data_IF_465559950947
#
_entry.id   IF_465559950947
#
_cell.length_a   1.000
_cell.length_b   1.000
_cell.length_c   1.000
_cell.angle_alpha   90.00
_cell.angle_beta   90.00
_cell.angle_gamma   90.00
#
_symmetry.space_group_name_H-M   'P 1'
#
loop_
_entity.id
_entity.type
_entity.pdbx_description
1 polymer ?
#
# COMPACT_ATOMS: atom_id res chain seq x y z
N UNK A 1 -4.99 -6.56 36.44
CA UNK A 1 -4.90 -5.22 35.06
C UNK A 1 -3.95 -5.56 34.20
N UNK A 2 -3.84 -4.94 33.00
CA UNK A 2 -2.96 -5.41 31.73
C UNK A 2 -3.22 -3.89 30.93
N UNK A 3 -1.95 -3.26 31.13
CA UNK A 3 -1.74 -1.69 30.39
C UNK A 3 -1.58 -2.50 28.89
N UNK A 4 -2.15 -2.34 28.03
CA UNK A 4 -2.20 -2.48 26.54
C UNK A 4 -1.63 -0.45 26.50
N UNK A 5 -0.40 -0.72 26.07
CA UNK A 5 0.38 -0.17 25.69
C UNK A 5 -0.16 0.45 24.35
N UNK A 6 -1.06 1.35 24.28
CA UNK A 6 -1.46 2.33 22.51
C UNK A 6 0.04 2.92 22.23
N UNK A 7 0.33 2.41 21.20
CA UNK A 7 1.88 2.61 20.44
C UNK A 7 1.14 3.99 19.38
N UNK A 8 0.39 5.01 20.03
CA UNK A 8 -0.26 6.21 19.89
C UNK A 8 1.06 7.22 19.44
N UNK A 9 1.42 6.42 17.88
CA UNK A 9 2.32 7.78 17.28
C UNK A 9 1.74 8.86 17.51
N UNK A 10 2.49 10.36 17.56
CA UNK A 10 1.50 11.60 17.65
C UNK A 10 0.95 12.26 15.99
N UNK A 11 -0.33 11.16 15.68
CA UNK A 11 -0.86 11.34 14.64
C UNK A 11 -2.07 12.26 14.30
N UNK A 12 -1.96 13.38 14.57
CA UNK A 12 -3.41 14.36 13.93
C UNK A 12 -3.90 13.99 12.74
N UNK A 13 -3.21 13.96 11.46
CA UNK A 13 -3.41 14.22 9.98
C UNK A 13 -2.86 12.75 9.91
N UNK A 14 -2.80 11.69 9.98
CA UNK A 14 -1.71 10.61 9.59
C UNK A 14 -2.23 10.28 7.98
N UNK A 15 -1.42 10.34 7.19
CA UNK A 15 -1.23 9.92 5.75
C UNK A 15 -0.28 8.83 5.23
N UNK A 16 -0.73 7.99 4.26
CA UNK A 16 -0.43 6.90 3.62
C UNK A 16 -0.07 7.17 2.51
N UNK A 17 1.26 6.74 2.04
CA UNK A 17 1.84 6.63 0.46
C UNK A 17 1.70 5.29 0.12
N UNK A 18 1.18 4.99 -0.96
CA UNK A 18 0.61 3.61 -1.88
C UNK A 18 0.94 3.62 -3.03
N UNK A 19 1.26 3.03 -3.62
CA UNK A 19 0.92 2.53 -5.16
C UNK A 19 -0.06 2.76 -5.85
N UNK A 20 -0.56 3.21 -7.11
CA UNK A 20 -1.12 3.05 -8.47
C UNK A 20 -1.28 1.59 -8.41
N UNK A 21 -2.55 0.75 -8.92
CA UNK A 21 -3.86 1.01 -8.68
C UNK A 21 -4.18 1.27 -7.16
N UNK A 22 -3.77 0.77 -6.36
CA UNK A 22 -4.73 0.78 -5.03
C UNK A 22 -4.80 2.22 -4.14
N UNK A 23 -4.13 2.56 -4.59
CA UNK A 23 -4.53 4.44 -3.68
C UNK A 23 -6.05 4.85 -4.73
N UNK A 24 -6.19 4.54 -5.92
CA UNK A 24 -6.99 4.95 -6.36
C UNK A 24 -8.67 4.16 -6.09
N UNK A 25 -8.35 2.78 -6.36
CA UNK A 25 -9.16 2.11 -5.78
C UNK A 25 -9.57 1.69 -4.33
N UNK A 26 -8.54 2.07 -3.41
CA UNK A 26 -9.33 2.38 -1.92
C UNK A 26 -10.19 3.76 -1.45
N UNK A 27 -9.57 5.08 -2.12
CA UNK A 27 -9.98 6.00 -1.91
C UNK A 27 -11.89 5.80 -2.69
N UNK A 28 -11.51 5.32 -3.66
CA UNK A 28 -13.14 5.15 -4.70
C UNK A 28 -13.86 3.53 -3.84
N UNK A 29 -13.39 3.59 -3.05
CA UNK A 29 -14.00 2.66 -1.98
C UNK A 29 -14.30 1.08 -2.46
N UNK A 30 -13.85 0.36 -3.74
CA UNK A 30 -13.34 -0.89 -4.21
C UNK A 30 -12.31 -1.58 -3.20
N UNK A 31 -11.86 -1.01 -2.90
CA UNK A 31 -10.66 -1.88 -1.87
C UNK A 31 -10.91 -1.46 -0.84
N UNK A 32 -10.99 -2.61 0.43
CA UNK A 32 -11.66 -2.35 1.67
C UNK A 32 -10.91 -2.82 2.49
N UNK A 33 -9.69 -3.56 2.38
CA UNK A 33 -8.44 -4.17 3.44
C UNK A 33 -6.87 -3.38 2.99
N UNK A 34 -6.46 -2.44 3.47
CA UNK A 34 -5.37 -1.88 2.68
C UNK A 34 -3.88 -3.42 3.75
N UNK A 35 -3.13 -3.49 2.82
CA UNK A 35 -2.36 -4.80 3.18
C UNK A 35 -0.91 -4.33 3.65
N UNK A 36 -0.14 -4.41 4.76
CA UNK A 36 1.04 -4.55 4.99
C UNK A 36 1.58 -5.53 6.19
N UNK A 37 2.56 -5.77 5.86
CA UNK A 37 4.00 -6.35 6.58
C UNK A 37 3.94 -5.83 8.25
N UNK A 38 3.44 -4.59 9.05
CA UNK A 38 2.87 -4.26 9.97
C UNK A 38 1.51 -3.92 10.51
N UNK A 39 1.35 -3.88 11.84
CA UNK A 39 0.18 -3.79 12.23
C UNK A 39 -0.54 -1.94 12.33
N UNK A 40 -1.45 -1.61 12.32
CA UNK A 40 -1.91 -0.28 11.92
C UNK A 40 -1.49 0.91 13.28
N UNK A 41 -0.83 1.77 12.98
CA UNK A 41 -0.21 2.61 13.98
C UNK A 41 -1.43 3.45 14.81
N UNK A 42 -2.73 3.51 14.14
CA UNK A 42 -3.93 4.30 13.94
C UNK A 42 -5.30 3.64 14.44
N UNK A 43 -6.21 4.04 14.58
CA UNK A 43 -7.59 3.84 14.47
C UNK A 43 -8.31 5.52 14.11
N UNK A 44 -9.55 5.50 13.32
CA UNK A 44 -9.86 6.45 12.94
C UNK A 44 -9.37 7.32 10.80
N UNK A 45 -9.57 8.07 10.50
CA UNK A 45 -9.25 8.31 9.33
C UNK A 45 -7.84 8.45 9.32
N UNK A 46 -7.49 7.88 8.01
CA UNK A 46 -5.97 8.49 7.00
C UNK A 46 -6.28 8.27 5.70
N UNK A 47 -5.04 9.41 5.60
CA UNK A 47 -5.42 10.23 4.80
C UNK A 47 -4.24 9.17 3.18
N UNK A 48 -4.52 9.28 2.03
CA UNK A 48 -3.86 8.40 1.02
C UNK A 48 -3.01 9.45 0.04
N UNK A 49 -2.63 8.77 0.05
CA UNK A 49 -1.13 9.66 -1.04
C UNK A 49 -0.85 8.79 -2.09
N UNK A 50 -1.12 8.95 -3.29
CA UNK A 50 -0.56 7.90 -4.61
C UNK A 50 1.10 8.49 -4.70
N UNK A 51 1.85 7.50 -4.68
CA UNK A 51 3.07 7.33 -5.17
C UNK A 51 3.56 8.25 -6.52
N UNK A 52 4.78 8.29 -6.58
CA UNK A 52 5.18 8.71 -7.70
C UNK A 52 5.88 8.07 -8.95
N UNK A 53 5.49 6.51 -9.21
CA UNK A 53 6.11 5.46 -9.68
C UNK A 53 4.30 5.27 -10.48
N UNK A 54 4.94 5.65 -12.10
CA UNK A 54 3.64 5.29 -12.88
C UNK A 54 3.15 3.81 -12.90
N UNK A 55 1.68 3.64 -12.86
CA UNK A 55 1.37 2.44 -12.85
C UNK A 55 1.58 1.38 -14.00
N UNK A 56 2.01 0.28 -14.28
CA UNK A 56 2.07 -0.48 -15.35
C UNK A 56 0.85 -1.00 -15.53
N UNK A 57 0.54 -0.85 -17.13
CA UNK A 57 -0.67 -1.32 -17.44
C UNK A 57 -1.41 -2.94 -17.24
N UNK A 58 -0.38 -3.49 -17.03
CA UNK A 58 -0.68 -5.17 -17.13
C UNK A 58 -0.91 -5.10 -15.37
N UNK A 59 -0.53 -4.22 -14.41
CA UNK A 59 -0.08 -4.33 -13.18
C UNK A 59 -2.04 -3.49 -12.79
N UNK A 60 -2.30 -2.16 -13.51
CA UNK A 60 -3.52 -2.13 -13.64
C UNK A 60 -4.75 -3.42 -13.65
N UNK A 61 -4.41 -3.75 -14.69
CA UNK A 61 -5.36 -5.04 -15.77
C UNK A 61 -5.49 -5.88 -14.72
N UNK A 62 -4.39 -6.68 -13.96
CA UNK A 62 -4.30 -7.53 -12.94
C UNK A 62 -5.21 -7.10 -11.95
N UNK A 63 -4.83 -5.84 -11.40
CA UNK A 63 -6.09 -5.55 -9.98
C UNK A 63 -7.16 -5.46 -10.42
N UNK A 64 -7.97 -4.99 -11.64
CA UNK A 64 -9.05 -4.97 -12.03
C UNK A 64 -10.09 -6.03 -12.45
N UNK A 65 -9.14 -6.84 -13.14
CA UNK A 65 -9.45 -7.96 -12.55
C UNK A 65 -9.65 -8.89 -11.55
N UNK A 66 -8.75 -8.66 -10.84
CA UNK A 66 -9.24 -9.47 -9.50
C UNK A 66 -10.06 -8.98 -8.65
N UNK A 67 -10.18 -7.44 -8.50
CA UNK A 67 -11.44 -6.73 -8.00
C UNK A 67 -12.81 -7.47 -9.09
N UNK A 68 -12.78 -7.23 -10.05
CA UNK A 68 -14.11 -7.76 -10.77
C UNK A 68 -14.51 -9.42 -10.08
N UNK A 69 -13.79 -10.40 -10.01
CA UNK A 69 -13.67 -11.66 -9.67
C UNK A 69 -13.95 -12.06 -8.24
N UNK A 70 -13.35 -10.94 -7.45
CA UNK A 70 -14.09 -10.85 -5.96
C UNK A 70 -15.21 -10.22 -5.53
N UNK A 71 -15.66 -9.80 -6.07
CA UNK A 71 -17.14 -8.61 -6.24
C UNK A 71 -18.00 -9.89 -7.11
N UNK A 72 -17.88 -10.69 -7.70
CA UNK A 72 -18.90 -11.50 -8.57
C UNK A 72 -18.91 -12.80 -7.68
N UNK A 73 -17.84 -13.27 -6.69
CA UNK A 73 -18.05 -14.02 -5.68
C UNK A 73 -18.89 -13.50 -4.77
N UNK A 74 -19.15 -11.95 -4.20
CA UNK A 74 -20.46 -11.66 -3.66
C UNK A 74 -21.43 -10.76 -4.67
N UNK A 75 -21.76 -11.44 -5.96
CA UNK A 75 -23.34 -11.41 -7.02
C UNK A 75 -22.61 -10.10 -7.68
N UNK A 76 -22.05 -9.28 -7.38
CA UNK A 76 -21.87 -7.84 -8.21
C UNK A 76 -20.73 -8.07 -8.73
N UNK A 77 -21.44 -7.67 -10.29
CA UNK A 77 -21.02 -7.69 -11.63
C UNK A 77 -20.77 -6.12 -12.77
N UNK A 78 -21.28 -5.16 -12.18
CA UNK A 78 -21.81 -4.04 -12.79
C UNK A 78 -20.59 -2.95 -11.57
N UNK A 79 -19.09 -3.78 -11.45
CA UNK A 79 -18.07 -2.57 -11.08
C UNK A 79 -17.42 -1.86 -11.99
N UNK A 80 -17.31 -0.04 -12.00
CA UNK A 80 -16.92 0.70 -12.37
C UNK A 80 -15.60 1.07 -11.91
N UNK A 81 -14.50 0.54 -12.70
CA UNK A 81 -13.13 1.30 -12.25
C UNK A 81 -13.05 2.37 -12.49
N UNK A 82 -11.91 3.45 -11.77
CA UNK A 82 -11.39 4.84 -12.52
C UNK A 82 -10.63 4.81 -13.72
N UNK A 83 -11.09 5.52 -14.55
CA UNK A 83 -10.37 5.81 -15.90
C UNK A 83 -8.96 6.52 -15.83
N UNK A 84 -8.68 6.91 -14.58
CA UNK A 84 -7.41 7.36 -14.25
C UNK A 84 -6.99 6.95 -13.19
N UNK A 85 -5.23 6.88 -13.02
CA UNK A 85 -5.05 6.24 -11.53
C UNK A 85 -3.89 7.70 -11.46
N UNK A 86 -4.07 8.58 -11.17
CA UNK A 86 -3.40 9.63 -10.65
C UNK A 86 -2.07 9.83 -10.05
N UNK A 87 -0.58 9.96 -10.52
CA UNK A 87 0.54 9.82 -9.07
C UNK A 87 0.85 11.37 -8.18
N UNK A 88 1.51 10.89 -7.42
CA UNK A 88 2.26 11.64 -6.75
C UNK A 88 1.14 13.34 -6.16
N UNK A 89 -0.14 12.35 -6.10
CA UNK A 89 -1.14 13.01 -5.20
C UNK A 89 -2.00 12.91 -4.36
N UNK A 90 -2.27 13.83 -3.69
CA UNK A 90 -3.17 13.07 -2.14
C UNK A 90 -4.64 13.08 -2.78
N UNK A 91 -5.41 11.79 -2.84
CA UNK A 91 -6.51 11.47 -3.67
C UNK A 91 -8.03 11.79 -2.85
N UNK A 92 -7.72 11.22 -1.56
CA UNK A 92 -8.54 11.39 -0.16
C UNK A 92 -7.83 10.76 0.97
N UNK A 93 -9.66 10.35 1.69
CA UNK A 93 -9.06 9.25 2.54
C UNK A 93 -10.16 8.24 3.00
N UNK A 94 -9.59 7.40 4.00
CA UNK A 94 -10.15 6.37 4.36
C UNK A 94 -10.88 6.28 5.88
N UNK A 95 -11.26 5.75 6.72
CA UNK A 95 -11.69 5.36 8.11
C UNK A 95 -10.61 4.05 8.32
N UNK A 96 -9.93 4.10 9.01
CA UNK A 96 -8.65 2.83 9.77
C UNK A 96 -9.63 2.76 11.30
N UNK A 97 -10.80 1.56 10.59
CA UNK A 97 -11.22 1.00 11.69
C UNK A 97 -10.92 -0.12 12.75
N UNK A 98 -9.72 -0.83 12.22
CA UNK A 98 -9.32 -1.81 13.06
C UNK A 98 -8.19 -2.26 11.91
N UNK A 99 -7.40 -3.31 12.55
CA UNK A 99 -6.43 -4.34 12.45
C UNK A 99 -6.60 -5.47 12.53
N UNK A 100 -6.73 -6.25 12.09
CA UNK A 100 -6.42 -7.76 12.11
C UNK A 100 -5.34 -8.61 11.41
N UNK A 101 -5.16 -10.49 11.57
CA UNK A 101 -4.41 -10.65 10.69
C UNK A 101 -5.22 -11.27 9.54
N UNK A 102 -4.45 -11.75 8.03
CA UNK A 102 -5.25 -12.51 7.39
C UNK A 102 -5.53 -13.90 7.49
N UNK A 103 -4.90 -14.89 8.65
CA UNK A 103 -5.70 -15.75 9.14
C UNK A 103 -7.23 -15.67 9.86
N UNK A 104 -7.13 -14.46 10.75
CA UNK A 104 -8.13 -13.86 11.36
C UNK A 104 -9.51 -13.22 10.28
N UNK A 105 -9.10 -12.45 9.05
CA UNK A 105 -9.94 -12.10 8.52
C UNK A 105 -10.44 -13.22 7.58
N UNK A 106 -9.68 -14.53 7.55
CA UNK A 106 -10.36 -15.61 6.78
C UNK A 106 -11.46 -15.95 7.37
N UNK A 107 -11.27 -16.03 8.68
CA UNK A 107 -12.03 -16.73 9.52
C UNK A 107 -13.45 -15.98 10.07
N UNK A 108 -13.48 -15.00 9.33
CA UNK A 108 -14.56 -13.99 10.28
C UNK A 108 -15.69 -13.72 9.05
N UNK A 109 -16.72 -14.73 9.78
CA UNK A 109 -17.99 -15.47 8.88
C UNK A 109 -18.85 -14.11 8.26
N UNK A 110 -19.06 -13.57 9.19
CA UNK A 110 -19.90 -12.33 8.67
C UNK A 110 -19.75 -10.89 7.78
N UNK A 111 -18.28 -11.13 7.49
CA UNK A 111 -17.36 -10.72 6.93
C UNK A 111 -17.13 -10.90 4.85
N UNK A 112 -17.94 -10.24 3.95
CA UNK A 112 -18.51 -11.09 2.62
C UNK A 112 -17.10 -11.71 2.05
N UNK A 113 -17.39 -12.44 1.48
CA UNK A 113 -16.29 -13.46 1.26
C UNK A 113 -15.43 -12.94 0.03
N UNK A 114 -15.39 -11.63 -0.38
CA UNK A 114 -14.97 -11.12 -1.54
C UNK A 114 -14.18 -10.01 -1.29
N UNK A 115 -14.25 -9.45 0.14
CA UNK A 115 -13.40 -8.86 1.26
C UNK A 115 -12.51 -9.32 1.83
N UNK A 116 -12.88 -10.96 2.44
CA UNK A 116 -12.09 -11.04 2.99
C UNK A 116 -10.53 -12.16 1.92
N UNK A 117 -11.06 -12.31 0.48
CA UNK A 117 -10.10 -12.61 -0.35
C UNK A 117 -9.12 -11.38 -0.85
N UNK A 118 -9.44 -10.05 0.01
CA UNK A 118 -8.67 -9.27 -0.36
C UNK A 118 -6.92 -9.20 1.06
N UNK A 119 -7.37 -10.64 1.56
CA UNK A 119 -6.40 -10.65 2.97
C UNK A 119 -5.09 -11.20 2.56
N UNK A 120 -4.73 -10.69 1.67
CA UNK A 120 -3.54 -11.55 0.83
C UNK A 120 -1.44 -10.49 1.84
N UNK A 121 -1.98 -10.11 2.89
CA UNK A 121 -0.49 -9.72 3.84
C UNK A 121 -1.02 -9.85 5.02
N UNK A 122 0.37 -10.34 6.11
CA UNK A 122 0.35 -10.71 7.27
C UNK A 122 -0.69 -9.47 8.17
N UNK A 123 -0.83 -8.11 8.03
CA UNK A 123 -2.05 -7.02 8.57
C UNK A 123 -2.63 -6.77 7.34
N UNK A 124 -4.13 -6.67 8.30
CA UNK A 124 -4.97 -6.41 7.35
C UNK A 124 -5.88 -5.05 7.63
N UNK A 125 -5.24 -3.81 7.61
CA UNK A 125 -5.98 -2.44 8.24
C UNK A 125 -7.50 -2.29 7.29
N UNK A 126 -8.25 -2.72 8.11
CA UNK A 126 -10.17 -2.34 8.02
C UNK A 126 -10.18 -1.05 7.18
N UNK A 127 -10.71 -1.00 6.21
CA UNK A 127 -10.86 0.49 5.87
C UNK A 127 -12.48 0.91 5.71
N UNK A 128 -12.85 1.65 5.86
CA UNK A 128 -14.42 2.17 5.75
C UNK A 128 -14.55 3.70 5.39
N UNK A 129 -15.57 4.29 4.64
CA UNK A 129 -16.46 5.38 4.86
C UNK A 129 -15.22 6.16 3.60
N UNK A 130 -15.25 5.57 2.71
CA UNK A 130 -14.12 6.37 1.24
C UNK A 130 -14.66 8.04 0.92
N UNK A 131 -13.37 8.93 1.29
CA UNK A 131 -13.82 9.96 0.74
C UNK A 131 -13.27 10.64 -0.29
N UNK A 132 -13.21 10.52 -1.12
CA UNK A 132 -12.34 11.43 -2.37
C UNK A 132 -12.25 13.17 -2.65
N UNK A 133 -10.74 13.55 -2.68
CA UNK A 133 -10.49 14.98 -3.25
C UNK A 133 -11.32 14.99 -4.23
N UNK A 134 -12.40 16.54 -4.68
CA UNK A 134 -12.81 16.89 -5.67
C UNK A 134 -11.51 16.96 -6.69
N UNK A 135 -10.56 17.52 -5.96
CA UNK A 135 -9.43 17.99 -6.94
C UNK A 135 -8.01 17.56 -6.19
N UNK A 136 -7.48 16.39 -6.67
CA UNK A 136 -6.33 15.93 -5.89
C UNK A 136 -5.09 16.58 -6.02
N UNK A 137 -4.93 17.06 -4.79
CA UNK A 137 -3.79 17.78 -4.12
C UNK A 137 -2.43 17.09 -4.77
N UNK A 138 -1.69 18.16 -5.46
CA UNK A 138 -0.13 17.89 -5.57
C UNK A 138 0.84 17.93 -4.97
N UNK A 139 1.39 17.14 -3.80
CA UNK A 139 2.62 16.72 -2.88
C UNK A 139 3.49 15.97 -2.97
N UNK A 140 4.54 15.99 -2.25
CA UNK A 140 5.77 15.24 -2.40
C UNK A 140 4.51 14.07 -1.04
N UNK A 141 4.72 12.56 -1.38
CA UNK A 141 4.57 11.50 -0.12
C UNK A 141 5.93 10.75 0.13
N UNK A 142 5.59 10.60 1.80
CA UNK A 142 6.47 9.88 2.68
C UNK A 142 6.63 8.37 2.59
N UNK A 143 7.77 8.12 3.66
CA UNK A 143 7.68 6.09 3.60
C UNK A 143 6.20 6.17 5.34
N UNK A 144 6.60 4.99 5.21
CA UNK A 144 5.45 4.90 6.55
C UNK A 144 4.26 5.91 6.28
N UNK A 145 3.67 5.79 8.03
CA UNK A 145 2.59 6.78 7.98
C UNK A 145 3.30 8.27 8.77
N UNK A 146 2.72 9.01 8.16
CA UNK A 146 3.08 10.89 8.71
C UNK A 146 2.15 11.46 8.83
N UNK A 147 2.31 12.85 9.38
CA UNK A 147 1.07 13.89 9.49
C UNK A 147 1.14 14.81 8.26
N UNK A 148 -0.22 15.09 7.54
CA UNK A 148 0.09 15.75 6.56
C UNK A 148 0.77 17.23 7.25
N UNK A 149 0.99 18.32 6.08
CA UNK A 149 1.20 20.14 6.85
C UNK A 149 -0.41 20.21 7.20
N UNK A 150 -0.33 21.48 8.16
CA UNK A 150 -1.79 21.84 8.57
C UNK A 150 -2.59 22.37 7.39
N UNK A 151 -1.79 23.26 6.63
CA UNK A 151 -2.28 23.78 5.11
C UNK A 151 -2.80 23.17 4.20
N UNK A 152 -2.23 21.95 3.94
CA UNK A 152 -2.54 20.88 3.27
C UNK A 152 -4.05 19.93 3.49
N UNK A 153 -3.90 19.80 4.59
CA UNK A 153 -5.08 19.11 5.23
C UNK A 153 -6.24 20.41 5.68
N UNK A 154 -6.06 21.57 5.77
CA UNK A 154 -6.65 22.51 6.24
C UNK A 154 -7.86 22.95 4.68
N UNK A 155 -6.69 22.72 3.48
CA UNK A 155 -7.64 23.04 2.39
C UNK A 155 -8.14 21.78 1.68
N UNK A 156 -7.39 20.49 2.15
CA UNK A 156 -7.89 19.02 1.74
C UNK A 156 -9.12 18.70 1.96
N UNK A 157 -9.78 19.14 4.03
CA UNK A 157 -10.60 18.61 4.70
C UNK A 157 -12.09 19.43 3.73
N UNK A 158 -12.13 20.52 3.44
CA UNK A 158 -13.17 20.93 2.74
C UNK A 158 -13.23 20.81 0.90
N UNK A 159 -12.67 19.43 0.36
CA UNK A 159 -12.52 19.37 -0.78
C UNK A 159 -13.32 17.78 -1.14
N UNK A 160 -13.22 17.20 0.19
CA UNK A 160 -13.76 15.79 0.11
C UNK A 160 -15.49 15.74 -0.16
N UNK A 161 -15.94 14.40 -0.94
CA UNK A 161 -16.78 14.08 -1.26
C UNK A 161 -16.68 12.50 -0.60
N UNK A 162 -17.83 12.16 0.31
CA UNK A 162 -17.69 10.77 0.32
C UNK A 162 -18.18 10.50 -0.89
N UNK A 163 -17.86 8.86 -1.34
CA UNK A 163 -17.94 8.00 -1.86
C UNK A 163 -19.06 6.77 -2.08
N UNK A 164 -19.77 6.58 -2.73
CA UNK A 164 -20.81 5.21 -2.83
C UNK A 164 -20.37 3.95 -3.54
N UNK A 165 -19.69 3.22 -2.45
CA UNK A 165 -18.60 1.78 -2.73
C UNK A 165 -19.39 1.03 -3.45
N UNK A 166 -19.13 0.28 -4.31
CA UNK A 166 -19.82 -0.88 -4.91
C UNK A 166 -20.26 -1.80 -4.00
N UNK A 167 -20.02 -2.52 -3.01
CA UNK A 167 -20.25 -2.86 -1.76
C UNK A 167 -19.82 -2.18 -0.65
N UNK A 168 -21.09 -1.18 -0.02
CA UNK A 168 -20.25 -0.80 1.32
C UNK A 168 -20.16 -1.91 2.53
N UNK A 169 -19.23 -2.06 2.84
CA UNK A 169 -18.82 -3.02 3.96
C UNK A 169 -18.81 -1.92 5.53
N UNK A 170 -19.44 -2.81 6.81
CA UNK A 170 -19.32 -2.46 8.01
C UNK A 170 -18.67 -3.57 8.77
N UNK A 171 -17.19 -2.97 9.29
CA UNK A 171 -16.66 -4.42 10.01
C UNK A 171 -16.87 -4.95 11.40
N UNK A 172 -18.08 -5.72 11.69
CA UNK A 172 -18.39 -6.00 13.04
C UNK A 172 -17.18 -6.12 14.34
N UNK A 173 -16.50 -4.84 14.31
CA UNK A 173 -15.61 -5.07 15.07
C UNK A 173 -16.04 -5.69 17.04
N UNK A 174 -15.44 -5.69 17.65
CA UNK A 174 -16.00 -5.96 19.36
C UNK A 174 -16.43 -4.67 19.61
N UNK A 175 -17.15 -3.72 20.10
CA UNK A 175 -17.96 -3.02 21.04
C UNK A 175 -16.98 -3.32 22.31
N UNK A 176 -16.17 -2.36 22.67
CA UNK A 176 -14.94 -2.52 24.15
C UNK A 176 -15.86 -2.42 25.45
N UNK A 177 -17.10 -2.34 25.54
CA UNK A 177 -18.02 -2.04 26.69
C UNK A 177 -19.23 -3.33 26.74
N UNK A 178 -19.07 -4.48 25.48
CA UNK A 178 -19.50 -5.57 25.29
C UNK A 178 -18.28 -6.56 25.96
N UNK A 179 -18.38 -7.69 26.74
CA UNK A 179 -17.50 -8.69 27.87
C UNK A 179 -18.20 -9.71 25.96
N UNK A 180 -19.52 -9.86 25.12
CA UNK A 180 -19.79 -11.13 24.66
C UNK A 180 -19.60 -10.50 22.84
N UNK A 181 -19.05 -9.58 22.51
CA UNK A 181 -18.74 -8.88 21.63
C UNK A 181 -17.96 -9.67 20.62
N UNK A 182 -18.26 -10.54 19.65
CA UNK A 182 -17.54 -11.12 18.96
C UNK A 182 -15.83 -10.82 18.55
N UNK A 183 -14.78 -11.08 18.79
CA UNK A 183 -13.47 -11.03 18.25
C UNK A 183 -13.37 -11.83 16.56
N UNK A 184 -12.67 -11.27 15.82
CA UNK A 184 -12.42 -11.74 14.45
C UNK A 184 -10.99 -13.22 15.33
N UNK A 185 -12.11 -14.22 14.72
CA UNK A 185 -11.03 -15.61 15.18
C UNK A 185 -11.58 -16.32 16.69
N UNK A 186 -11.96 -15.55 17.35
CA UNK A 186 -12.59 -15.61 18.44
C UNK A 186 -13.52 -17.24 18.74
N UNK A 187 -14.19 -17.40 17.82
CA UNK A 187 -14.89 -19.01 17.48
C UNK A 187 -14.25 -20.08 16.80
N UNK A 188 -12.21 -19.80 17.19
CA UNK A 188 -11.38 -21.05 16.76
C UNK A 188 -12.05 -22.17 17.75
N UNK A 189 -13.21 -23.14 17.54
CA UNK A 189 -13.20 -24.21 18.31
C UNK A 189 -12.04 -25.06 17.22
N UNK A 190 -11.48 -25.65 17.93
CA UNK A 190 -10.79 -26.70 17.02
C UNK A 190 -11.42 -28.11 16.49
N UNK A 191 -12.11 -27.66 15.56
CA UNK A 191 -12.51 -28.99 14.55
C UNK A 191 -11.78 -29.52 13.74
N UNK A 192 -10.84 -30.17 14.48
CA UNK A 192 -9.99 -31.52 13.68
C UNK A 192 -11.55 -32.19 13.04
N UNK A 193 -11.95 -31.92 11.93
CA UNK A 193 -13.02 -32.86 11.25
C UNK A 193 -13.29 -32.03 9.98
N UNK A 194 -12.40 -32.96 8.98
CA UNK A 194 -12.50 -33.52 8.07
C UNK A 194 -13.27 -32.78 6.81
N UNK A 195 -13.08 -31.41 6.20
CA UNK A 195 -13.57 -31.21 4.76
C UNK A 195 -12.60 -30.02 4.94
N UNK A 196 -11.85 -29.72 3.03
CA UNK A 196 -12.11 -28.75 2.71
C UNK A 196 -13.40 -28.50 2.31
N UNK A 197 -13.72 -27.22 2.39
CA UNK A 197 -14.79 -27.13 1.70
C UNK A 197 -14.05 -26.01 0.45
N UNK A 198 -12.97 -26.76 -0.12
CA UNK A 198 -13.06 -26.28 -2.07
C UNK A 198 -14.23 -26.56 -2.45
N UNK A 199 -15.26 -25.57 -2.59
CA UNK A 199 -16.20 -25.21 -3.57
C UNK A 199 -15.41 -24.62 -4.49
N UNK A 200 -15.15 -25.34 -5.78
CA UNK A 200 -13.72 -24.77 -6.50
C UNK A 200 -13.89 -23.53 -7.03
N UNK A 201 -12.50 -23.28 -6.26
CA UNK A 201 -12.85 -21.70 -6.28
C UNK A 201 -12.09 -21.66 -8.10
N UNK A 202 -13.27 -21.12 -8.72
CA UNK A 202 -12.96 -20.83 -10.32
C UNK A 202 -11.53 -20.69 -10.86
N UNK A 203 -10.90 -20.98 -11.76
CA UNK A 203 -9.89 -20.89 -12.38
C UNK A 203 -10.07 -19.61 -12.53
N UNK A 204 -10.48 -18.71 -12.86
CA UNK A 204 -10.62 -17.26 -13.22
C UNK A 204 -10.33 -16.68 -11.90
N UNK A 205 -11.13 -17.03 -10.52
CA UNK A 205 -10.77 -15.95 -9.36
C UNK A 205 -9.24 -16.61 -8.70
N UNK A 206 -9.19 -17.95 -9.41
CA UNK A 206 -7.55 -18.25 -8.76
C UNK A 206 -6.54 -17.52 -9.52
N UNK A 207 -6.60 -17.47 -10.88
CA UNK A 207 -6.02 -16.69 -11.80
C UNK A 207 -5.58 -15.22 -11.46
N UNK A 208 -6.99 -14.76 -11.07
CA UNK A 208 -6.74 -13.55 -10.55
C UNK A 208 -6.19 -12.94 -9.21
N UNK A 209 -6.34 -13.95 -8.30
CA UNK A 209 -5.65 -13.67 -6.77
C UNK A 209 -3.96 -13.86 -7.22
N UNK A 210 -3.70 -14.89 -7.98
CA UNK A 210 -2.28 -15.44 -8.55
C UNK A 210 -1.90 -13.58 -9.44
N UNK A 211 -2.52 -13.27 -10.01
CA UNK A 211 -2.06 -11.94 -10.66
C UNK A 211 -1.92 -10.49 -9.97
N UNK A 212 -2.66 -10.66 -8.99
CA UNK A 212 -2.68 -9.57 -7.71
C UNK A 212 -1.08 -9.95 -6.80
N UNK A 213 -1.28 -11.14 -6.66
CA UNK A 213 0.15 -11.14 -5.96
C UNK A 213 1.21 -10.87 -6.53
N UNK A 214 1.39 -11.28 -7.98
CA UNK A 214 2.48 -11.47 -9.03
C UNK A 214 2.55 -9.37 -9.17
N UNK A 215 1.62 -8.56 -9.30
CA UNK A 215 1.76 -7.14 -9.11
C UNK A 215 2.01 -6.33 -7.79
N UNK A 216 1.62 -7.19 -6.78
CA UNK A 216 2.14 -6.80 -5.83
C UNK A 216 3.41 -6.83 -5.48
N UNK A 217 4.22 -8.27 -5.98
CA UNK A 217 5.60 -8.45 -5.08
C UNK A 217 6.75 -7.63 -6.67
N UNK A 218 6.03 -6.65 -7.01
CA UNK A 218 6.68 -5.80 -7.92
C UNK A 218 7.99 -4.71 -6.97
N UNK A 219 6.99 -4.11 -6.13
CA UNK A 219 7.47 -2.91 -5.14
C UNK A 219 8.69 -4.05 -4.33
N UNK A 220 8.40 -4.41 -3.80
CA UNK A 220 8.98 -4.98 -2.64
C UNK A 220 10.73 -5.44 -2.98
N UNK A 221 10.94 -5.77 -4.53
CA UNK A 221 12.31 -5.76 -4.80
C UNK A 221 13.08 -4.79 -4.97
N UNK A 222 12.71 -3.61 -5.02
CA UNK A 222 13.48 -2.01 -5.03
C UNK A 222 13.73 -1.49 -3.75
N UNK A 223 13.02 -2.30 -2.46
CA UNK A 223 14.35 -1.33 -0.93
C UNK A 223 15.54 -2.12 -0.66
N UNK A 224 16.23 -3.35 -2.04
CA UNK A 224 17.73 -4.06 -1.88
C UNK A 224 18.77 -3.12 -2.44
N UNK A 225 19.39 -2.51 -1.10
CA UNK A 225 20.55 -1.65 -1.57
C UNK A 225 21.37 -2.18 -1.89
N UNK A 226 21.92 -2.51 -3.32
CA UNK A 226 23.40 -2.74 -3.92
C UNK A 226 24.90 -2.39 -3.44
N UNK A 227 25.32 -3.45 -2.53
CA UNK A 227 27.03 -2.89 -2.14
C UNK A 227 28.01 -2.19 -3.56
N UNK A 228 28.13 -1.40 -3.81
CA UNK A 228 28.64 -0.81 -4.83
C UNK A 228 30.13 -1.34 -5.01
N UNK A 229 30.40 -2.49 -5.37
CA UNK A 229 31.72 -3.13 -6.18
C UNK A 229 32.40 -2.14 -6.66
N UNK A 230 33.53 -1.68 -5.63
CA UNK A 230 34.14 -0.66 -6.41
C UNK A 230 35.61 -1.49 -7.22
N UNK A 231 35.12 -1.42 -8.60
CA UNK A 231 36.51 -2.49 -9.47
C UNK A 231 37.48 -0.78 -9.67
N UNK A 232 38.65 -1.19 -8.81
CA UNK A 232 39.85 -0.68 -9.31
C UNK A 232 40.24 -1.59 -10.31
N UNK A 233 40.61 -0.24 -11.04
CA UNK A 233 41.20 -1.33 -12.65
C UNK A 233 42.87 -0.66 -12.48
N UNK A 234 43.47 -1.25 -12.17
CA UNK A 234 44.67 -1.15 -12.44
C UNK A 234 45.39 -1.30 -13.48
N UNK A 235 46.31 0.05 -14.44
CA UNK A 235 46.68 0.19 -15.57
C UNK A 235 48.10 -0.30 -15.31
N UNK A 236 48.42 -1.33 -16.53
CA UNK A 236 50.06 -1.94 -16.49
C UNK A 236 51.46 -0.68 -17.02
N UNK A 237 52.02 -0.88 -16.34
CA UNK A 237 53.17 -0.21 -16.32
C UNK A 237 53.94 -0.18 -17.52
N UNK A 238 54.10 0.04 -18.64
CA UNK A 238 54.86 0.25 -19.60
C UNK A 238 56.70 1.30 -19.86
N UNK A 239 57.40 0.64 -19.95
CA UNK A 239 58.71 1.55 -20.17
C UNK A 239 59.55 1.59 -21.33
N UNK A 240 59.16 3.02 -21.73
CA UNK A 240 60.62 3.51 -22.34
C UNK A 240 61.67 4.52 -22.40
N UNK A 241 62.54 4.72 -22.83
CA UNK A 241 63.76 5.47 -21.98
C UNK A 241 63.95 7.37 -22.48
N UNK A 242 64.89 7.48 -22.15
CA UNK A 242 65.38 8.68 -21.64
C UNK A 242 65.87 9.44 -23.17
N UNK A 243 65.89 10.82 -22.60
CA UNK A 243 67.10 11.84 -23.30
C UNK A 243 67.00 12.80 -22.41
N UNK A 244 67.38 13.87 -22.11
CA UNK A 244 68.61 14.97 -21.35
C UNK A 244 69.40 15.43 -22.19
N UNK A 245 68.98 17.34 -22.02
CA UNK A 245 70.16 17.71 -21.99
C UNK A 245 69.71 19.47 -21.30
N UNK A 246 70.59 19.98 -21.17
CA UNK A 246 70.32 21.41 -20.84
C UNK A 246 70.53 22.47 -21.89
N UNK A 247 69.88 23.67 -21.51
CA UNK A 247 71.12 24.98 -21.80
C UNK A 247 69.94 26.20 -21.31
N UNK A 248 70.79 26.54 -20.90
CA UNK A 248 70.65 28.06 -19.78
C UNK A 248 71.50 29.38 -20.62
N UNK A 249 70.72 30.76 -20.88
CA UNK A 249 70.18 31.70 -19.54
C UNK A 249 68.79 32.16 -20.88
N UNK A 250 68.69 33.73 -20.49
CA UNK A 250 68.17 34.48 -19.40
C UNK A 250 67.28 35.71 -18.94
N UNK A 251 67.72 36.74 -19.20
CA UNK A 251 66.52 38.11 -18.95
C UNK A 251 67.21 39.45 -19.61
N UNK A 252 66.62 40.69 -19.46
CA UNK A 252 65.97 41.13 -18.66
C UNK A 252 64.76 41.93 -19.43
N UNK A 253 63.40 42.73 -18.85
CA UNK A 253 63.04 43.88 -18.49
C UNK A 253 62.31 44.88 -20.02
N UNK A 254 61.67 44.94 -20.59
CA UNK A 254 60.90 46.22 -19.76
C UNK A 254 59.29 46.47 -19.90
N UNK A 255 58.45 46.89 -19.22
CA UNK A 255 57.27 48.12 -19.37
C UNK A 255 56.79 47.76 -17.80
#
# INVERSE_FOLDING_TARGET
>A
MGSKSRISGNYRNPCLTMHQPWASLLVEGIKRIEGRSWPSPITGRLWIHAAGKIPDPETIKAMEDFYREIYAVNGITDIKFPEHYPISRLLGCVEVVGCVTCEELVCWEEVPEGVRLEGQTNYCWLCEQPQRLIVPFEMRGFQGVYNLEKKIYEAAARGLSPVKAPLPVKFPLPDPRDPFSLKPGSLVSYRSSSSPSEAEKSPRLAAAIAGARAAATQFSKQNGSQPTAIKVQEMPVSTRTRNKSKLDTDSPLNS
#
